data_IF_937566662545
#
_entry.id   IF_937566662545
#
_cell.length_a   1.000
_cell.length_b   1.000
_cell.length_c   1.000
_cell.angle_alpha   90.00
_cell.angle_beta   90.00
_cell.angle_gamma   90.00
#
_symmetry.space_group_name_H-M   'P 1'
#
loop_
_entity.id
_entity.type
_entity.pdbx_description
1 polymer ?
#
# COMPACT_ATOMS: atom_id res chain seq x y z
N UNK A 1 65.61 24.41 -23.17
CA UNK A 1 66.09 22.98 -22.05
C UNK A 1 64.47 23.15 -21.82
N UNK A 2 63.28 22.16 -21.64
CA UNK A 2 62.40 21.69 -21.29
C UNK A 2 62.56 20.49 -20.08
N UNK A 3 62.19 21.24 -18.96
CA UNK A 3 61.72 20.05 -17.84
C UNK A 3 60.46 19.53 -18.33
N UNK A 4 61.09 18.35 -18.32
CA UNK A 4 59.61 17.06 -18.11
C UNK A 4 59.38 16.96 -16.58
N UNK A 5 58.09 16.53 -16.66
CA UNK A 5 56.90 16.10 -16.16
C UNK A 5 57.43 14.73 -15.63
N UNK A 6 57.17 14.49 -14.35
CA UNK A 6 57.13 13.35 -13.38
C UNK A 6 56.26 13.25 -12.23
N UNK A 7 54.76 13.54 -12.52
CA UNK A 7 53.57 12.94 -11.91
C UNK A 7 53.39 11.46 -12.51
N UNK A 8 53.38 10.33 -11.38
CA UNK A 8 53.37 9.27 -11.45
C UNK A 8 52.11 8.81 -10.88
N UNK A 9 50.91 9.36 -11.59
CA UNK A 9 50.01 8.28 -11.67
C UNK A 9 49.58 7.01 -11.48
N UNK A 10 49.29 6.56 -9.89
CA UNK A 10 49.11 5.33 -9.71
C UNK A 10 47.71 4.70 -10.26
N UNK A 11 47.51 4.51 -11.83
CA UNK A 11 47.05 4.01 -12.07
C UNK A 11 46.11 2.73 -11.32
N UNK A 12 45.56 2.77 -10.12
CA UNK A 12 44.93 1.85 -9.56
C UNK A 12 43.67 1.47 -10.56
N UNK A 13 44.16 0.48 -11.36
CA UNK A 13 42.82 0.06 -12.50
C UNK A 13 42.03 -0.83 -11.19
N UNK A 14 40.41 0.14 -11.21
CA UNK A 14 39.98 -0.09 -10.77
C UNK A 14 38.95 -1.44 -11.38
N UNK A 15 39.43 -2.22 -11.33
CA UNK A 15 38.03 -3.87 -11.76
C UNK A 15 37.26 -3.66 -11.38
N UNK A 16 36.18 -2.78 -12.19
CA UNK A 16 34.60 -2.92 -11.37
C UNK A 16 34.31 -4.33 -11.04
N UNK A 17 34.34 -4.37 -9.73
CA UNK A 17 33.85 -5.96 -9.37
C UNK A 17 32.44 -5.51 -9.76
N UNK A 18 31.85 -6.69 -10.59
CA UNK A 18 30.34 -7.14 -10.31
C UNK A 18 29.75 -7.06 -9.16
N UNK A 19 29.18 -6.54 -8.16
CA UNK A 19 28.55 -5.99 -7.33
C UNK A 19 27.80 -7.18 -7.09
N UNK A 20 26.66 -7.51 -8.89
CA UNK A 20 25.86 -8.01 -8.69
C UNK A 20 26.40 -9.53 -8.59
N UNK A 21 27.11 -10.32 -9.15
CA UNK A 21 27.72 -11.69 -8.92
C UNK A 21 28.09 -11.93 -7.68
N UNK A 22 28.73 -10.98 -6.85
CA UNK A 22 29.32 -11.48 -5.80
C UNK A 22 28.07 -11.74 -4.48
N UNK A 23 26.79 -10.70 -5.03
CA UNK A 23 25.52 -10.99 -4.10
C UNK A 23 24.77 -12.15 -4.27
N UNK A 24 25.25 -12.90 -5.29
CA UNK A 24 24.71 -14.24 -5.65
C UNK A 24 24.64 -15.37 -4.20
N UNK A 25 23.45 -15.74 -3.29
CA UNK A 25 23.87 -16.79 -2.75
C UNK A 25 24.66 -17.73 -3.01
N UNK A 26 25.03 -18.83 -2.32
CA UNK A 26 25.67 -19.60 -2.78
C UNK A 26 24.86 -21.05 -3.03
N UNK A 27 24.55 -21.56 -3.40
CA UNK A 27 23.44 -22.76 -3.54
C UNK A 27 24.41 -24.35 -3.21
N UNK A 28 23.26 -25.17 -2.05
CA UNK A 28 22.32 -24.64 -1.53
C UNK A 28 21.99 -23.45 -0.55
N UNK A 29 21.02 -22.52 -0.41
CA UNK A 29 20.61 -21.60 0.42
C UNK A 29 19.41 -21.99 0.79
N UNK A 30 18.77 -22.45 2.31
CA UNK A 30 17.51 -22.06 2.60
C UNK A 30 16.80 -21.11 3.44
N UNK A 31 16.42 -20.43 2.94
CA UNK A 31 15.69 -19.05 4.06
C UNK A 31 15.02 -19.64 5.29
N UNK A 32 14.29 -20.13 5.42
CA UNK A 32 14.04 -20.97 6.37
C UNK A 32 14.49 -22.23 7.34
N UNK A 33 16.11 -22.13 7.53
CA UNK A 33 16.75 -22.48 7.73
C UNK A 33 17.72 -21.89 9.07
N UNK A 34 17.48 -21.69 10.06
CA UNK A 34 18.25 -20.58 11.51
C UNK A 34 20.00 -20.55 11.03
N UNK A 35 20.23 -21.41 10.41
CA UNK A 35 22.08 -22.02 10.24
C UNK A 35 22.37 -21.20 9.08
N UNK A 36 21.35 -21.86 8.30
CA UNK A 36 22.05 -21.03 6.80
C UNK A 36 22.04 -19.68 6.63
N UNK A 37 21.06 -18.83 7.01
CA UNK A 37 20.64 -17.60 7.19
C UNK A 37 21.33 -16.66 7.99
N UNK A 38 22.09 -17.29 9.27
CA UNK A 38 23.57 -16.70 9.79
C UNK A 38 24.60 -16.45 9.15
N UNK A 39 24.74 -18.38 8.67
CA UNK A 39 26.16 -18.30 7.02
C UNK A 39 25.97 -17.94 6.30
N UNK A 40 24.99 -16.98 5.60
CA UNK A 40 25.02 -16.29 4.81
C UNK A 40 24.87 -14.78 5.20
N UNK A 41 24.75 -14.29 6.22
CA UNK A 41 24.91 -13.13 6.98
C UNK A 41 26.79 -12.90 7.71
N UNK A 42 27.15 -13.77 8.10
CA UNK A 42 28.30 -13.54 8.22
C UNK A 42 29.23 -13.38 7.16
N UNK A 43 28.94 -14.17 5.96
CA UNK A 43 29.70 -14.07 4.39
C UNK A 43 29.27 -12.57 4.30
N UNK A 44 28.06 -11.67 4.48
CA UNK A 44 27.94 -10.60 3.79
C UNK A 44 28.50 -9.55 4.71
N UNK A 45 28.61 -9.61 6.06
CA UNK A 45 29.70 -9.14 6.81
C UNK A 45 31.56 -8.98 6.34
N UNK A 46 31.55 -10.30 6.24
CA UNK A 46 33.16 -10.59 5.47
C UNK A 46 33.37 -9.95 3.95
N UNK A 47 32.51 -9.67 3.26
CA UNK A 47 32.35 -8.86 2.00
C UNK A 47 32.43 -7.77 2.60
N UNK A 48 31.17 -7.22 3.07
CA UNK A 48 31.21 -5.79 3.60
C UNK A 48 32.50 -5.25 4.10
N UNK A 49 33.42 -5.71 4.83
CA UNK A 49 34.62 -5.72 5.16
C UNK A 49 35.87 -5.62 4.30
N UNK A 50 35.77 -6.60 2.97
CA UNK A 50 36.81 -6.31 2.15
C UNK A 50 36.28 -5.76 0.96
N UNK A 51 35.17 -4.64 1.31
CA UNK A 51 34.55 -4.06 -0.26
C UNK A 51 33.90 -2.89 0.89
N UNK A 52 35.00 -1.85 0.88
CA UNK A 52 34.42 -0.67 1.79
C UNK A 52 33.08 -0.17 1.09
N UNK A 53 32.88 0.01 -0.62
CA UNK A 53 31.64 0.47 -1.18
C UNK A 53 30.38 -0.27 -0.94
N UNK A 54 30.37 -1.54 -0.61
CA UNK A 54 29.25 -2.39 -0.03
C UNK A 54 28.18 -1.95 0.70
N UNK A 55 28.78 -1.04 1.29
CA UNK A 55 27.69 -0.68 2.26
C UNK A 55 26.98 0.82 1.74
N UNK A 56 27.50 0.94 1.05
CA UNK A 56 27.06 2.47 -0.11
C UNK A 56 26.14 1.78 -1.10
N UNK A 57 25.80 0.26 -1.06
CA UNK A 57 24.85 -0.16 -2.04
C UNK A 57 23.52 -0.45 -1.28
N UNK A 58 22.30 0.03 -1.41
CA UNK A 58 21.04 -0.14 -1.52
C UNK A 58 20.46 -1.53 -1.46
N UNK A 59 21.38 -2.11 -3.07
CA UNK A 59 20.81 -3.30 -2.76
C UNK A 59 21.23 -4.77 -1.51
N UNK A 60 22.60 -4.08 -1.14
CA UNK A 60 23.28 -5.05 -0.37
C UNK A 60 22.27 -4.56 0.89
N UNK A 61 22.17 -3.32 1.41
CA UNK A 61 21.58 -2.85 2.50
C UNK A 61 20.06 -3.73 2.67
N UNK A 62 19.29 -3.81 1.67
CA UNK A 62 18.18 -4.33 1.59
C UNK A 62 18.08 -5.74 1.96
N UNK A 63 19.30 -6.59 1.42
CA UNK A 63 19.03 -7.55 1.76
C UNK A 63 19.89 -8.55 2.87
N UNK A 64 20.71 -7.61 3.12
CA UNK A 64 21.46 -7.77 4.43
C UNK A 64 20.26 -7.96 5.90
N UNK A 65 19.00 -6.64 5.93
CA UNK A 65 18.07 -6.39 6.82
C UNK A 65 17.37 -7.20 6.69
N UNK A 66 17.36 -7.83 5.63
CA UNK A 66 16.44 -8.65 4.96
C UNK A 66 16.51 -10.38 5.92
N UNK A 67 17.47 -10.52 5.74
CA UNK A 67 18.37 -11.67 6.48
C UNK A 67 18.48 -11.95 8.02
N UNK A 68 18.57 -10.05 8.20
CA UNK A 68 18.46 -10.05 9.41
C UNK A 68 16.89 -10.34 10.15
N UNK A 69 16.22 -9.61 10.01
CA UNK A 69 14.83 -9.68 10.02
C UNK A 69 14.14 -11.08 10.26
N UNK A 70 14.45 -11.71 9.32
CA UNK A 70 14.33 -13.32 8.91
C UNK A 70 15.08 -14.40 10.35
N UNK A 71 16.12 -14.19 10.44
CA UNK A 71 17.29 -14.80 12.07
C UNK A 71 16.26 -14.11 12.84
N UNK A 72 15.99 -12.82 13.21
CA UNK A 72 15.13 -12.49 14.38
C UNK A 72 14.21 -13.59 14.11
N UNK A 73 13.06 -13.31 13.28
CA UNK A 73 11.96 -14.46 13.59
C UNK A 73 11.92 -16.07 13.39
N UNK A 74 13.03 -16.59 13.19
CA UNK A 74 13.63 -17.53 13.52
C UNK A 74 14.06 -18.20 15.14
N UNK A 75 14.76 -16.81 15.32
CA UNK A 75 14.75 -16.94 16.78
C UNK A 75 13.81 -16.87 17.89
N UNK A 76 12.31 -16.12 17.48
CA UNK A 76 11.32 -15.71 18.10
C UNK A 76 10.22 -17.56 17.78
N UNK A 77 10.41 -17.82 16.78
CA UNK A 77 9.65 -18.93 16.86
C UNK A 77 10.56 -20.21 17.37
N UNK A 78 11.64 -20.15 17.64
CA UNK A 78 12.56 -21.52 18.37
C UNK A 78 12.29 -21.20 19.49
N UNK A 79 12.53 -20.15 20.21
CA UNK A 79 12.59 -19.38 21.41
C UNK A 79 11.31 -18.85 22.17
N UNK A 80 9.91 -19.44 21.84
CA UNK A 80 8.57 -18.63 22.16
C UNK A 80 8.96 -18.00 23.54
N UNK A 81 10.01 -17.99 24.65
CA UNK A 81 9.77 -17.73 26.16
C UNK A 81 10.47 -16.42 25.84
N UNK A 82 10.96 -15.98 25.34
CA UNK A 82 12.26 -14.82 25.62
C UNK A 82 11.18 -13.45 24.31
N UNK A 83 9.80 -13.25 24.09
CA UNK A 83 9.17 -12.18 23.73
C UNK A 83 8.64 -11.28 24.15
N UNK A 84 8.68 -11.17 25.75
CA UNK A 84 7.61 -10.38 26.26
C UNK A 84 8.56 -8.95 27.11
N UNK A 85 10.00 -8.68 26.55
CA UNK A 85 10.81 -7.84 26.76
C UNK A 85 11.81 -7.12 25.64
N UNK A 86 11.29 -6.64 25.19
CA UNK A 86 12.31 -5.60 24.09
C UNK A 86 11.50 -4.20 23.45
N UNK A 87 10.63 -3.14 24.09
CA UNK A 87 10.97 -2.12 23.54
C UNK A 87 11.84 -1.18 24.19
N UNK A 88 11.96 0.01 23.34
CA UNK A 88 13.19 0.51 23.21
C UNK A 88 14.68 0.70 23.12
N UNK A 89 15.24 0.89 22.64
CA UNK A 89 15.38 2.77 21.83
C UNK A 89 16.14 2.77 20.59
N UNK A 90 15.73 3.54 19.46
CA UNK A 90 16.72 4.52 18.77
C UNK A 90 17.88 4.01 16.97
N UNK A 91 16.94 4.29 16.18
CA UNK A 91 17.56 5.35 15.79
C UNK A 91 17.04 5.93 14.76
N UNK A 92 16.80 6.97 14.09
CA UNK A 92 16.06 7.80 13.43
C UNK A 92 16.91 7.90 12.13
N UNK A 93 16.05 7.49 10.95
CA UNK A 93 16.21 7.96 9.76
C UNK A 93 15.01 8.07 8.83
N UNK A 94 14.15 9.53 8.72
CA UNK A 94 13.41 10.32 7.97
C UNK A 94 13.16 8.83 6.63
N UNK A 95 12.47 8.51 6.12
CA UNK A 95 11.18 8.49 4.97
C UNK A 95 9.85 7.65 5.48
N UNK A 96 8.75 8.34 5.96
CA UNK A 96 7.76 7.80 6.73
C UNK A 96 7.00 7.60 5.23
N UNK A 97 6.40 6.40 4.95
CA UNK A 97 5.51 5.90 4.48
C UNK A 97 4.62 5.04 5.01
N UNK A 98 3.85 4.96 5.24
CA UNK A 98 2.49 4.30 6.10
C UNK A 98 2.43 2.92 5.65
N UNK A 99 2.80 1.86 6.46
CA UNK A 99 2.89 0.49 6.34
C UNK A 99 1.32 0.17 6.11
N UNK A 100 1.02 -0.59 5.17
CA UNK A 100 -0.45 -0.78 4.59
C UNK A 100 -0.77 -2.02 5.38
N UNK A 101 -2.18 -1.27 5.96
CA UNK A 101 -2.25 -2.04 7.18
C UNK A 101 -2.85 -3.33 6.52
N UNK A 102 -2.26 -4.68 7.22
CA UNK A 102 -2.91 -5.97 6.83
C UNK A 102 -4.04 -6.13 6.79
N UNK A 103 -5.10 -7.19 6.47
CA UNK A 103 -6.29 -7.42 6.82
C UNK A 103 -6.21 -8.28 7.61
N UNK A 104 -6.94 -7.98 8.63
CA UNK A 104 -7.71 -8.40 10.07
C UNK A 104 -7.06 -9.67 10.21
N UNK A 105 -6.03 -9.48 10.56
CA UNK A 105 -5.46 -10.72 11.45
C UNK A 105 -5.90 -10.26 13.23
N UNK A 106 -7.22 -11.37 13.32
CA UNK A 106 -7.52 -11.33 14.36
C UNK A 106 -6.54 -11.68 15.77
N UNK A 107 -6.05 -10.96 16.24
CA UNK A 107 -4.85 -10.96 17.60
C UNK A 107 -6.33 -11.15 19.56
N UNK A 108 -6.19 -12.65 19.25
CA UNK A 108 -6.71 -12.60 20.65
C UNK A 108 -7.75 -12.54 21.21
N UNK A 109 -8.30 -13.52 21.68
CA UNK A 109 -9.56 -13.25 22.60
C UNK A 109 -9.83 -12.61 23.52
N UNK A 110 -9.31 -11.21 23.47
CA UNK A 110 -9.68 -10.45 25.10
C UNK A 110 -11.48 -10.38 25.12
N UNK A 111 -11.72 -10.28 26.25
CA UNK A 111 -13.36 -10.32 26.20
C UNK A 111 -13.35 -8.96 25.87
N UNK A 112 -14.14 -8.56 24.72
CA UNK A 112 -14.49 -7.16 24.53
C UNK A 112 -15.51 -6.49 25.78
N UNK A 113 -15.32 -5.90 26.22
CA UNK A 113 -16.13 -5.02 26.98
C UNK A 113 -17.32 -4.70 26.67
N UNK A 114 -18.16 -5.65 27.15
CA UNK A 114 -19.96 -4.72 26.54
C UNK A 114 -20.21 -3.84 26.74
N UNK A 115 -20.95 -2.72 26.25
CA UNK A 115 -21.32 -1.57 26.33
C UNK A 115 -22.64 -1.86 27.20
N UNK A 116 -23.08 -1.17 28.66
CA UNK A 116 -24.05 -1.18 29.50
C UNK A 116 -25.36 -1.68 29.17
N UNK A 117 -26.48 -1.98 29.27
CA UNK A 117 -27.57 -2.35 28.32
C UNK A 117 -28.96 -1.52 29.19
N UNK A 118 -28.64 -0.39 30.49
CA UNK A 118 -29.09 0.15 31.35
C UNK A 118 -28.94 1.45 30.27
N UNK A 119 -29.67 2.50 30.18
CA UNK A 119 -29.25 3.55 30.01
C UNK A 119 -29.54 4.81 31.84
N UNK A 120 -27.71 5.21 31.25
CA UNK A 120 -27.47 6.28 32.94
C UNK A 120 -28.35 7.19 33.02
N UNK A 121 -28.72 7.85 31.85
CA UNK A 121 -29.43 9.25 31.18
C UNK A 121 -30.63 8.99 31.25
N UNK A 122 -31.82 10.00 31.80
CA UNK A 122 -33.14 10.19 31.19
C UNK A 122 -33.32 10.24 30.16
N UNK A 123 -34.54 9.59 29.20
CA UNK A 123 -34.50 10.14 27.45
C UNK A 123 -35.57 11.27 27.62
N UNK A 124 -34.84 12.53 26.70
CA UNK A 124 -35.48 13.98 26.17
C UNK A 124 -37.13 13.21 26.22
N UNK A 125 -38.16 13.74 26.53
CA UNK A 125 -39.31 13.95 25.79
C UNK A 125 -39.75 14.27 23.83
N UNK A 126 -38.29 15.05 23.73
CA UNK A 126 -38.62 15.51 22.09
C UNK A 126 -37.18 14.92 21.77
N UNK A 127 -36.59 13.87 21.56
CA UNK A 127 -35.89 13.47 21.68
C UNK A 127 -35.61 13.13 19.97
N UNK A 128 -36.50 13.20 19.32
CA UNK A 128 -36.30 13.04 17.56
C UNK A 128 -36.03 14.27 17.21
N UNK A 129 -36.16 15.53 17.48
CA UNK A 129 -36.29 16.80 17.19
C UNK A 129 -35.73 18.27 17.87
N UNK A 130 -34.80 17.45 18.98
CA UNK A 130 -33.80 17.99 19.61
C UNK A 130 -32.61 18.38 18.94
N UNK A 131 -32.60 19.58 18.70
CA UNK A 131 -30.65 19.50 18.20
C UNK A 131 -30.33 19.68 19.27
N UNK A 132 -29.08 18.87 18.96
CA UNK A 132 -28.27 18.34 20.82
C UNK A 132 -26.74 19.33 20.31
N UNK A 133 -26.17 19.52 21.05
CA UNK A 133 -24.25 20.28 21.33
C UNK A 133 -23.73 19.05 21.21
N UNK A 134 -22.53 19.17 20.37
CA UNK A 134 -21.24 18.77 20.61
C UNK A 134 -21.37 17.49 21.73
N UNK A 135 -20.93 18.50 22.66
CA UNK A 135 -20.84 18.01 24.33
C UNK A 135 -22.25 16.85 24.84
N UNK A 136 -23.12 17.38 24.63
CA UNK A 136 -25.02 16.08 24.37
C UNK A 136 -24.63 14.97 23.27
N UNK A 137 -23.68 15.30 22.38
CA UNK A 137 -23.55 14.24 21.59
C UNK A 137 -22.63 12.97 21.81
N UNK A 138 -21.30 13.38 22.61
CA UNK A 138 -20.11 12.88 22.75
C UNK A 138 -21.10 12.20 24.20
N UNK A 139 -22.17 12.60 25.17
CA UNK A 139 -22.63 11.62 26.62
C UNK A 139 -23.59 11.18 26.02
N UNK A 140 -24.69 10.97 24.67
CA UNK A 140 -25.62 10.51 24.44
C UNK A 140 -24.96 8.69 23.38
N UNK A 141 -23.69 9.39 22.86
CA UNK A 141 -22.62 8.14 22.45
C UNK A 141 -22.25 7.06 23.57
N UNK A 142 -22.06 7.61 24.47
CA UNK A 142 -21.73 6.23 25.98
C UNK A 142 -23.36 5.59 26.66
N UNK A 143 -24.60 6.02 25.64
CA UNK A 143 -25.71 5.52 26.08
C UNK A 143 -25.77 3.73 24.98
N UNK A 144 -26.37 3.28 25.87
CA UNK A 144 -26.88 1.62 24.89
C UNK A 144 -27.37 2.29 23.89
N UNK A 145 -27.31 1.86 22.39
CA UNK A 145 -27.97 1.25 21.31
C UNK A 145 -29.52 1.48 21.28
N UNK A 146 -30.27 0.90 22.15
CA UNK A 146 -31.40 1.42 22.56
C UNK A 146 -31.96 2.47 23.02
N UNK A 147 -31.15 3.19 23.43
CA UNK A 147 -31.43 4.62 23.45
C UNK A 147 -31.17 5.78 23.04
N UNK A 148 -29.97 5.50 21.95
CA UNK A 148 -29.29 6.78 21.09
C UNK A 148 -30.33 6.45 19.81
N UNK A 149 -31.01 5.09 19.44
CA UNK A 149 -31.49 5.43 18.30
C UNK A 149 -33.28 6.67 18.19
N UNK A 150 -33.41 6.76 19.67
CA UNK A 150 -34.41 7.74 19.75
C UNK A 150 -34.22 9.11 19.07
N UNK A 151 -32.86 9.25 18.86
CA UNK A 151 -32.20 10.45 18.52
C UNK A 151 -32.23 10.99 17.08
N UNK A 152 -32.87 10.50 16.06
CA UNK A 152 -33.13 9.89 15.04
C UNK A 152 -32.43 10.71 13.77
N UNK A 153 -32.31 12.15 14.24
CA UNK A 153 -31.62 12.99 13.37
C UNK A 153 -29.88 12.46 13.35
N UNK A 154 -29.34 12.20 14.56
CA UNK A 154 -27.82 12.01 14.80
C UNK A 154 -27.57 10.23 14.27
N UNK A 155 -28.22 9.50 15.27
CA UNK A 155 -28.26 8.12 15.00
C UNK A 155 -29.36 7.55 14.02
N UNK A 156 -28.68 6.36 13.57
CA UNK A 156 -30.06 5.50 12.53
C UNK A 156 -30.76 4.53 13.36
N UNK A 157 -31.74 3.71 13.04
CA UNK A 157 -32.75 2.93 13.45
C UNK A 157 -31.54 1.60 14.67
N UNK A 158 -30.17 1.54 13.92
CA UNK A 158 -29.54 0.39 14.98
C UNK A 158 -28.61 1.03 15.67
N UNK A 159 -28.84 2.67 16.33
CA UNK A 159 -27.94 3.02 17.34
C UNK A 159 -26.86 3.31 16.61
N UNK A 160 -26.50 3.68 15.89
CA UNK A 160 -25.14 3.64 15.01
C UNK A 160 -25.31 5.21 15.01
N UNK A 161 -24.22 6.00 14.57
CA UNK A 161 -24.16 7.69 14.14
C UNK A 161 -23.98 7.53 13.40
N UNK A 162 -24.16 8.79 12.80
CA UNK A 162 -24.31 8.77 11.35
C UNK A 162 -22.98 9.66 10.60
N UNK A 163 -22.39 9.89 9.71
CA UNK A 163 -21.15 10.23 8.77
C UNK A 163 -21.24 11.52 9.37
N UNK A 164 -21.82 12.32 8.85
CA UNK A 164 -21.61 13.87 9.25
C UNK A 164 -21.08 13.85 11.02
N UNK A 165 -21.34 13.25 12.03
CA UNK A 165 -21.31 13.63 13.31
C UNK A 165 -20.28 12.76 13.64
N UNK A 166 -19.23 12.17 12.94
CA UNK A 166 -18.32 11.14 12.77
C UNK A 166 -16.95 12.14 13.80
N UNK A 167 -16.83 13.51 13.42
CA UNK A 167 -15.55 14.88 13.43
C UNK A 167 -16.31 14.42 15.13
N UNK A 168 -17.60 14.44 16.01
CA UNK A 168 -17.59 15.22 17.10
C UNK A 168 -17.09 14.14 17.91
N UNK A 169 -17.14 12.69 17.95
CA UNK A 169 -17.38 11.86 18.34
C UNK A 169 -15.48 11.03 18.67
N UNK A 170 -15.45 11.15 17.40
CA UNK A 170 -13.31 11.03 17.47
C UNK A 170 -12.73 12.09 17.50
N UNK A 171 -13.56 13.54 18.47
CA UNK A 171 -12.60 14.28 19.14
C UNK A 171 -12.03 13.27 20.00
N UNK A 172 -10.54 14.29 20.08
CA UNK A 172 -8.96 13.85 21.09
C UNK A 172 -9.00 14.96 22.58
N UNK A 173 -8.43 14.60 23.03
CA UNK A 173 -8.11 15.84 24.26
C UNK A 173 -7.05 15.71 24.05
N UNK A 174 -6.44 16.87 24.82
CA UNK A 174 -5.28 17.73 24.80
C UNK A 174 -3.94 17.15 24.83
N UNK A 175 -3.89 15.01 25.09
CA UNK A 175 -3.24 14.02 25.50
C UNK A 175 -3.17 13.58 24.83
N UNK A 176 -4.17 13.16 23.80
CA UNK A 176 -4.28 12.29 22.14
C UNK A 176 -5.17 11.25 23.06
N UNK A 177 -6.10 11.39 23.90
CA UNK A 177 -6.82 10.24 24.00
C UNK A 177 -8.05 10.60 23.59
N UNK A 178 -8.85 9.48 23.33
CA UNK A 178 -10.58 9.57 22.98
C UNK A 178 -11.04 9.82 23.63
N UNK A 179 -11.82 11.18 23.71
CA UNK A 179 -12.95 11.63 24.72
C UNK A 179 -14.11 10.37 24.80
N UNK A 180 -14.30 9.66 24.07
CA UNK A 180 -14.89 8.65 24.11
C UNK A 180 -14.39 7.23 23.93
N UNK A 181 -14.35 6.39 24.98
CA UNK A 181 -13.78 5.27 25.39
C UNK A 181 -14.11 4.40 24.19
N UNK A 182 -13.11 3.42 23.70
CA UNK A 182 -12.76 2.83 22.38
C UNK A 182 -13.77 1.65 22.24
N UNK A 183 -14.58 1.47 23.22
CA UNK A 183 -15.48 0.54 23.22
C UNK A 183 -17.22 1.15 23.26
N UNK A 184 -17.40 2.19 23.46
CA UNK A 184 -18.41 3.10 23.17
C UNK A 184 -18.27 3.82 21.88
N UNK A 185 -16.69 3.72 21.17
CA UNK A 185 -16.53 4.42 19.43
C UNK A 185 -17.01 3.35 18.62
N UNK A 186 -16.65 1.42 19.37
CA UNK A 186 -16.58 0.30 18.33
C UNK A 186 -18.31 0.33 17.97
N UNK A 187 -19.09 0.24 19.02
CA UNK A 187 -20.42 0.77 19.41
C UNK A 187 -21.25 1.07 18.54
N UNK A 188 -20.74 3.06 18.13
CA UNK A 188 -21.44 3.62 17.65
C UNK A 188 -20.89 3.91 16.27
N UNK A 189 -19.66 2.97 15.62
CA UNK A 189 -19.77 3.22 14.25
C UNK A 189 -19.30 1.79 13.86
N UNK A 190 -19.82 1.27 12.86
CA UNK A 190 -18.75 0.04 12.09
C UNK A 190 -17.29 -0.22 11.66
N UNK A 191 -16.53 -0.52 12.20
CA UNK A 191 -15.44 -0.36 11.53
C UNK A 191 -14.34 0.96 11.97
N UNK A 192 -15.17 1.49 12.83
CA UNK A 192 -14.44 2.69 13.39
C UNK A 192 -13.45 3.33 13.11
N UNK A 193 -12.33 1.89 13.11
CA UNK A 193 -10.77 2.34 12.77
C UNK A 193 -10.68 2.72 11.64
N UNK A 194 -10.89 2.43 10.80
CA UNK A 194 -10.92 2.74 9.15
C UNK A 194 -11.53 3.84 8.98
N UNK A 195 -12.88 3.96 9.52
CA UNK A 195 -13.26 5.12 9.82
C UNK A 195 -12.47 6.70 10.26
N UNK A 196 -12.04 6.66 11.17
CA UNK A 196 -10.73 7.06 11.75
C UNK A 196 -9.97 7.94 10.56
N UNK A 197 -9.58 6.72 10.30
CA UNK A 197 -7.99 6.49 9.03
C UNK A 197 -9.09 7.51 7.93
N UNK A 198 -10.22 7.58 7.89
CA UNK A 198 -10.47 7.99 6.08
C UNK A 198 -10.71 9.52 6.76
N UNK A 199 -10.95 9.68 8.08
CA UNK A 199 -11.39 11.09 8.40
C UNK A 199 -9.57 11.55 8.63
N UNK A 200 -8.82 11.40 9.16
CA UNK A 200 -7.43 11.88 9.45
C UNK A 200 -6.59 11.95 8.15
N UNK A 201 -7.17 10.75 7.10
CA UNK A 201 -5.98 10.80 5.92
C UNK A 201 -6.67 10.65 4.86
N UNK A 202 -7.89 11.71 4.75
CA UNK A 202 -8.66 11.07 3.62
C UNK A 202 -7.64 11.01 2.06
N UNK A 203 -6.85 11.99 1.70
CA UNK A 203 -5.97 11.26 0.82
C UNK A 203 -5.73 10.07 -0.06
N UNK A 204 -5.90 9.40 1.29
CA UNK A 204 -5.43 7.46 0.93
C UNK A 204 -6.83 6.77 0.54
N UNK A 205 -7.51 7.24 0.82
CA UNK A 205 -9.48 6.57 1.06
C UNK A 205 -9.88 7.23 -0.16
N UNK A 206 -10.03 8.24 -0.43
CA UNK A 206 -10.21 9.00 -1.56
C UNK A 206 -10.00 8.41 -2.86
N UNK A 207 -8.78 7.68 -2.90
CA UNK A 207 -8.00 6.97 -4.53
C UNK A 207 -9.31 5.63 -4.68
N UNK A 208 -9.82 4.72 -4.18
CA UNK A 208 -10.36 3.58 -4.23
C UNK A 208 -11.96 3.64 -4.61
N UNK A 209 -12.66 5.01 -3.76
CA UNK A 209 -14.20 5.14 -3.89
C UNK A 209 -14.23 6.67 -5.49
N UNK A 210 -13.28 7.11 -5.23
CA UNK A 210 -13.29 8.25 -6.48
C UNK A 210 -12.92 7.15 -7.44
N UNK A 211 -12.27 6.39 -8.00
CA UNK A 211 -11.97 5.51 -9.04
C UNK A 211 -13.51 4.72 -9.53
N UNK A 212 -14.10 4.29 -8.40
CA UNK A 212 -15.03 3.74 -8.95
C UNK A 212 -16.22 4.44 -9.46
N UNK A 213 -16.67 5.62 -8.70
CA UNK A 213 -17.46 6.73 -9.22
C UNK A 213 -17.07 7.26 -10.66
N UNK A 214 -16.02 7.20 -11.00
CA UNK A 214 -15.33 7.67 -12.23
C UNK A 214 -15.42 6.64 -13.17
N UNK A 215 -15.36 5.41 -12.59
CA UNK A 215 -15.10 4.17 -13.51
C UNK A 215 -17.26 4.20 -13.83
N UNK A 216 -17.99 3.82 -12.63
CA UNK A 216 -19.21 4.30 -12.70
C UNK A 216 -19.79 5.31 -13.90
N UNK A 217 -19.29 6.36 -13.87
CA UNK A 217 -19.44 7.89 -14.83
C UNK A 217 -19.24 7.24 -16.16
N UNK A 218 -17.69 6.86 -15.87
CA UNK A 218 -17.43 6.72 -17.87
C UNK A 218 -18.33 5.43 -18.23
N UNK A 219 -18.65 4.47 -17.53
CA UNK A 219 -19.93 3.26 -17.90
C UNK A 219 -21.10 3.98 -18.00
N UNK A 220 -21.47 4.90 -17.85
CA UNK A 220 -22.46 6.21 -17.87
C UNK A 220 -23.07 6.18 -19.38
N UNK A 221 -21.81 6.71 -19.94
CA UNK A 221 -20.94 7.74 -21.61
C UNK A 221 -20.86 6.27 -22.16
N UNK A 222 -20.54 5.04 -21.78
CA UNK A 222 -20.39 4.28 -22.99
C UNK A 222 -21.54 3.61 -23.25
N UNK A 223 -22.58 3.88 -23.67
CA UNK A 223 -23.75 3.32 -24.25
C UNK A 223 -23.79 3.37 -26.01
N UNK A 224 -24.08 2.45 -26.38
CA UNK A 224 -24.45 2.57 -27.78
C UNK A 224 -25.47 2.83 -27.95
N UNK A 225 -26.10 3.58 -29.22
CA UNK A 225 -27.56 4.10 -29.24
C UNK A 225 -28.76 3.35 -29.48
N UNK A 226 -28.52 1.85 -28.64
CA UNK A 226 -29.78 1.62 -28.68
C UNK A 226 -29.51 1.29 -27.34
N UNK A 227 -29.38 2.00 -26.18
CA UNK A 227 -29.58 1.83 -24.66
C UNK A 227 -28.85 0.97 -23.90
N UNK A 228 -27.95 -0.13 -24.65
CA UNK A 228 -26.84 -1.34 -24.10
C UNK A 228 -25.93 -0.53 -23.95
N UNK A 229 -25.47 -1.38 -22.70
CA UNK A 229 -23.98 -1.16 -22.34
C UNK A 229 -22.79 -1.36 -22.61
N UNK A 230 -21.67 -1.31 -23.54
CA UNK A 230 -20.17 -1.74 -24.33
C UNK A 230 -20.45 -2.53 -23.21
N UNK A 231 -19.96 -4.02 -23.73
CA UNK A 231 -19.56 -5.14 -22.64
C UNK A 231 -18.05 -4.59 -22.69
N UNK A 232 -17.58 -4.98 -21.62
CA UNK A 232 -15.79 -4.75 -21.92
C UNK A 232 -15.43 -6.17 -21.34
N UNK A 233 -14.17 -6.68 -21.15
CA UNK A 233 -13.31 -7.71 -21.35
C UNK A 233 -14.11 -8.07 -19.45
N UNK A 234 -14.22 -7.65 -18.98
CA UNK A 234 -14.69 -8.29 -17.16
C UNK A 234 -16.67 -8.47 -17.14
N UNK A 235 -17.22 -7.77 -17.92
CA UNK A 235 -18.40 -8.05 -18.51
C UNK A 235 -18.56 -9.59 -19.25
N UNK A 236 -18.09 -9.86 -19.84
CA UNK A 236 -17.36 -11.03 -20.96
C UNK A 236 -16.94 -12.10 -19.70
N UNK A 237 -15.88 -11.83 -18.66
CA UNK A 237 -15.49 -12.87 -17.32
C UNK A 237 -16.83 -13.02 -16.42
N UNK A 238 -17.45 -12.19 -16.20
CA UNK A 238 -18.80 -12.60 -15.30
C UNK A 238 -20.12 -13.46 -15.76
N UNK A 239 -20.07 -12.93 -17.06
CA UNK A 239 -20.96 -13.17 -17.75
C UNK A 239 -20.59 -14.89 -18.45
N UNK A 240 -19.30 -15.09 -18.47
CA UNK A 240 -18.69 -16.37 -18.85
C UNK A 240 -18.41 -17.63 -17.55
N UNK A 241 -18.57 -16.85 -16.47
CA UNK A 241 -18.26 -17.31 -15.18
C UNK A 241 -19.45 -17.49 -14.88
N UNK A 242 -20.88 -16.77 -14.93
CA UNK A 242 -22.21 -17.11 -14.74
C UNK A 242 -22.76 -18.16 -15.16
N UNK A 243 -22.57 -18.21 -17.13
CA UNK A 243 -22.47 -19.45 -17.54
C UNK A 243 -21.91 -20.27 -17.23
N UNK A 244 -20.90 -20.40 -16.29
CA UNK A 244 -20.36 -21.83 -16.07
C UNK A 244 -20.86 -22.00 -14.92
N UNK A 245 -21.36 -21.35 -13.96
CA UNK A 245 -22.21 -21.78 -13.14
C UNK A 245 -23.39 -22.36 -12.85
N UNK A 246 -24.32 -21.48 -14.28
CA UNK A 246 -25.74 -22.19 -14.56
C UNK A 246 -25.33 -23.48 -14.95
N UNK A 247 -24.65 -23.46 -16.05
CA UNK A 247 -24.25 -24.66 -16.59
C UNK A 247 -23.86 -25.93 -15.63
N UNK A 248 -23.50 -25.73 -14.50
CA UNK A 248 -22.24 -26.71 -13.91
C UNK A 248 -23.86 -26.83 -12.68
N UNK A 249 -24.41 -26.14 -12.27
CA UNK A 249 -25.81 -26.05 -11.78
C UNK A 249 -26.97 -26.89 -12.29
N UNK A 250 -26.81 -26.94 -14.04
CA UNK A 250 -28.20 -27.97 -14.56
C UNK A 250 -27.38 -29.15 -14.93
N UNK A 251 -25.72 -29.39 -14.45
CA UNK A 251 -24.87 -30.62 -14.68
C UNK A 251 -24.81 -31.29 -13.48
N UNK A 252 -25.49 -31.14 -12.15
CA UNK A 252 -25.38 -31.33 -10.55
C UNK A 252 -23.57 -31.32 -10.50
N UNK A 253 -22.97 -30.54 -10.98
CA UNK A 253 -21.72 -30.33 -10.76
C UNK A 253 -21.50 -29.12 -10.13
N UNK A 254 -20.43 -29.55 -8.63
CA UNK A 254 -19.87 -28.17 -8.03
C UNK A 254 -19.26 -27.44 -8.56
N UNK A 255 -19.00 -25.71 -8.60
CA UNK A 255 -19.19 -24.77 -9.18
C UNK A 255 -17.60 -24.68 -8.55
N UNK A 256 -17.97 -24.95 -6.99
CA UNK A 256 -16.13 -24.74 -6.51
C UNK A 256 -16.20 -26.70 -6.32
N UNK A 257 -15.21 -26.91 -7.24
CA UNK A 257 -14.49 -28.31 -7.08
C UNK A 257 -14.16 -28.87 -5.91
N UNK A 258 -14.93 -29.56 -5.09
CA UNK A 258 -14.50 -30.73 -4.32
C UNK A 258 -15.26 -31.36 -3.19
N UNK A 259 -16.09 -32.34 -3.43
CA UNK A 259 -17.01 -33.43 -3.03
C UNK A 259 -17.90 -33.03 -2.88
N UNK A 260 -19.44 -33.94 -3.06
CA UNK A 260 -19.60 -35.62 -3.32
C UNK A 260 -20.56 -36.43 -3.14
N UNK A 261 -21.11 -36.91 -4.04
CA UNK A 261 -22.66 -37.75 -4.17
C UNK A 261 -22.23 -38.64 -4.57
N UNK A 262 -21.41 -40.05 -3.76
CA UNK A 262 -21.66 -41.22 -3.96
C UNK A 262 -20.93 -42.16 -5.21
N UNK A 263 -20.68 -43.58 -4.91
CA UNK A 263 -19.70 -43.51 -5.95
C UNK A 263 -20.32 -45.41 -6.58
N UNK A 264 -19.99 -46.00 -7.24
CA UNK A 264 -19.65 -47.57 -7.22
C UNK A 264 -18.12 -47.81 -7.83
N UNK A 265 -17.67 -48.16 -6.77
CA UNK A 265 -16.74 -49.69 -7.17
C UNK A 265 -15.28 -49.35 -8.58
N UNK A 266 -14.62 -48.71 -8.52
CA UNK A 266 -13.47 -48.95 -9.46
C UNK A 266 -12.12 -49.00 -8.33
N UNK A 267 -11.41 -50.08 -8.91
CA UNK A 267 -10.02 -50.71 -7.99
C UNK A 267 -9.35 -49.38 -8.10
N UNK A 268 -8.52 -49.43 -6.94
CA UNK A 268 -7.60 -48.87 -5.97
C UNK A 268 -6.86 -48.23 -7.20
N UNK A 269 -6.58 -48.78 -8.44
CA UNK A 269 -5.77 -48.66 -9.25
C UNK A 269 -6.29 -47.61 -10.45
N UNK A 270 -7.42 -47.58 -10.76
CA UNK A 270 -8.02 -46.49 -11.18
C UNK A 270 -8.21 -45.22 -10.53
N UNK A 271 -8.46 -45.38 -9.52
CA UNK A 271 -8.28 -43.88 -8.45
C UNK A 271 -7.15 -42.90 -8.24
N UNK A 272 -6.13 -44.13 -8.31
CA UNK A 272 -4.32 -43.42 -8.90
C UNK A 272 -4.58 -42.79 -9.91
N UNK A 273 -4.74 -43.48 -10.85
CA UNK A 273 -4.74 -43.04 -12.86
C UNK A 273 -5.44 -41.45 -12.90
N UNK A 274 -6.53 -41.92 -11.81
CA UNK A 274 -7.49 -40.34 -12.58
C UNK A 274 -6.91 -39.38 -11.66
N UNK A 275 -6.24 -39.73 -10.34
CA UNK A 275 -5.84 -38.86 -9.49
C UNK A 275 -4.44 -38.38 -10.54
N UNK A 276 -3.90 -39.08 -10.85
CA UNK A 276 -2.35 -38.72 -11.66
C UNK A 276 -2.72 -37.83 -12.87
N UNK A 277 -3.49 -38.31 -13.71
CA UNK A 277 -4.21 -37.18 -14.63
C UNK A 277 -4.64 -36.30 -14.31
N UNK A 278 -5.86 -36.11 -13.40
CA UNK A 278 -5.95 -34.31 -12.66
C UNK A 278 -4.66 -34.04 -12.18
N UNK A 279 -3.67 -34.54 -11.65
CA UNK A 279 -2.41 -33.78 -11.17
C UNK A 279 -2.01 -33.55 -12.50
N UNK A 280 -1.96 -34.34 -13.61
CA UNK A 280 -1.31 -33.78 -14.81
C UNK A 280 -1.46 -32.43 -15.50
N UNK A 281 -3.29 -32.43 -15.43
CA UNK A 281 -3.98 -31.18 -15.82
C UNK A 281 -3.39 -30.03 -15.24
N UNK A 282 -4.05 -30.19 -13.61
CA UNK A 282 -3.21 -29.05 -12.72
C UNK A 282 -2.22 -28.63 -12.80
N UNK A 283 -1.00 -29.70 -13.14
CA UNK A 283 0.34 -28.91 -13.66
C UNK A 283 0.64 -27.83 -14.93
N UNK A 284 -0.30 -28.54 -16.00
CA UNK A 284 -0.53 -27.95 -17.07
C UNK A 284 -1.30 -26.53 -17.27
N UNK A 285 -2.46 -26.22 -16.59
CA UNK A 285 -3.37 -24.98 -15.79
C UNK A 285 -2.05 -24.23 -15.10
N UNK A 286 -1.05 -24.68 -14.27
CA UNK A 286 -0.33 -24.00 -13.61
C UNK A 286 0.37 -23.14 -14.40
N UNK A 287 1.30 -23.95 -15.37
CA UNK A 287 1.97 -23.78 -16.65
C UNK A 287 1.50 -22.04 -17.66
N UNK A 288 -0.02 -22.74 -17.73
CA UNK A 288 -0.37 -21.98 -18.54
C UNK A 288 -0.92 -20.48 -17.67
N UNK A 289 -0.75 -20.47 -16.27
CA UNK A 289 -1.11 -19.43 -15.69
C UNK A 289 -0.08 -18.65 -15.34
N UNK A 290 1.12 -19.07 -14.84
CA UNK A 290 2.49 -18.28 -14.91
C UNK A 290 2.57 -18.18 -16.13
N UNK A 291 2.88 -18.75 -17.23
CA UNK A 291 3.01 -17.70 -19.02
C UNK A 291 2.35 -16.82 -19.11
N UNK A 292 0.45 -16.79 -18.75
CA UNK A 292 0.19 -15.46 -19.09
C UNK A 292 0.56 -14.57 -17.75
N UNK A 293 0.53 -14.79 -16.38
CA UNK A 293 1.92 -13.29 -15.66
C UNK A 293 2.55 -12.87 -16.06
N UNK A 294 3.46 -13.59 -16.34
CA UNK A 294 4.81 -13.67 -17.28
C UNK A 294 4.60 -12.46 -18.49
N UNK A 295 3.97 -12.49 -18.94
CA UNK A 295 3.24 -11.60 -20.38
C UNK A 295 2.72 -11.20 -19.79
N UNK A 296 2.05 -10.30 -18.65
CA UNK A 296 1.51 -9.65 -17.92
C UNK A 296 2.11 -8.32 -17.42
N UNK A 297 3.66 -9.36 -16.60
CA UNK A 297 4.69 -8.12 -16.24
C UNK A 297 5.58 -7.51 -17.46
N UNK A 298 5.59 -8.67 -18.26
CA UNK A 298 6.21 -8.08 -19.91
C UNK A 298 5.47 -6.63 -19.85
N UNK A 299 4.11 -6.83 -20.13
CA UNK A 299 3.29 -5.84 -21.17
C UNK A 299 3.36 -4.68 -19.87
N UNK A 300 3.24 -5.09 -18.44
CA UNK A 300 3.49 -3.41 -17.63
C UNK A 300 4.73 -2.87 -17.38
N UNK A 301 5.72 -3.69 -18.20
CA UNK A 301 7.35 -3.11 -17.88
C UNK A 301 7.66 -1.92 -19.22
N UNK A 302 7.09 -2.74 -20.20
CA UNK A 302 7.04 -1.96 -21.48
C UNK A 302 5.94 -0.69 -21.54
N UNK A 303 4.93 -0.74 -20.48
CA UNK A 303 3.90 0.54 -20.71
C UNK A 303 5.02 1.52 -19.88
N UNK A 304 5.56 1.13 -18.39
CA UNK A 304 6.55 1.77 -17.70
C UNK A 304 7.28 2.33 -18.51
N UNK A 305 8.44 1.31 -19.17
CA UNK A 305 9.30 1.79 -19.82
C UNK A 305 9.18 3.37 -20.75
N UNK A 306 7.73 2.62 -21.83
CA UNK A 306 7.42 4.07 -22.46
C UNK A 306 6.98 5.63 -22.15
N UNK A 307 6.36 5.03 -20.48
CA UNK A 307 5.95 6.41 -19.36
C UNK A 307 7.35 6.98 -19.13
N UNK A 308 7.97 6.20 -18.83
CA UNK A 308 9.88 6.98 -18.33
C UNK A 308 10.43 7.68 -19.73
N UNK A 309 10.55 7.07 -20.86
CA UNK A 309 11.44 7.86 -22.30
C UNK A 309 10.00 9.18 -22.44
N UNK A 310 8.84 8.88 -22.13
CA UNK A 310 7.90 10.21 -22.23
C UNK A 310 8.27 11.15 -21.19
N UNK A 311 8.43 10.92 -20.10
CA UNK A 311 8.81 11.69 -19.38
C UNK A 311 10.24 12.14 -19.19
N UNK A 312 11.44 11.46 -19.52
CA UNK A 312 12.76 12.00 -19.66
C UNK A 312 12.18 13.27 -21.30
N UNK A 313 11.60 13.22 -22.13
CA UNK A 313 11.17 13.70 -23.48
C UNK A 313 10.59 15.07 -22.47
N UNK A 314 9.87 15.46 -21.73
CA UNK A 314 8.90 16.82 -21.61
C UNK A 314 10.18 17.39 -20.70
N UNK A 315 11.19 16.27 -19.64
CA UNK A 315 11.91 17.05 -18.56
C UNK A 315 13.12 17.55 -19.74
N UNK A 316 13.49 17.11 -20.71
CA UNK A 316 14.76 17.72 -21.79
C UNK A 316 13.74 18.69 -22.81
N UNK A 317 12.37 18.53 -23.12
CA UNK A 317 11.38 20.18 -23.69
C UNK A 317 11.74 21.24 -21.85
N UNK A 318 11.21 20.76 -21.02
CA UNK A 318 11.51 22.03 -20.08
C UNK A 318 12.81 22.68 -19.85
N UNK A 319 14.26 21.79 -20.00
CA UNK A 319 15.27 22.43 -19.71
C UNK A 319 15.93 23.19 -20.66
N UNK A 320 15.37 22.96 -22.06
CA UNK A 320 15.54 24.01 -22.77
C UNK A 320 14.71 25.25 -23.22
N UNK A 321 13.38 25.13 -22.14
CA UNK A 321 12.66 26.67 -22.41
C UNK A 321 13.70 27.50 -20.95
N UNK A 322 13.60 26.12 -20.05
CA UNK A 322 14.37 26.99 -18.89
C UNK A 322 15.92 27.88 -19.24
N UNK A 323 16.41 27.16 -20.52
CA UNK A 323 17.89 27.62 -20.79
C UNK A 323 17.24 29.18 -21.53
N UNK A 324 16.40 28.82 -22.66
CA UNK A 324 16.15 29.83 -23.27
C UNK A 324 15.18 31.43 -22.47
N UNK A 325 14.40 31.08 -21.24
CA UNK A 325 13.94 31.85 -20.12
C UNK A 325 15.37 32.88 -19.15
N UNK A 326 16.55 32.18 -18.95
CA UNK A 326 18.05 32.25 -18.92
C UNK A 326 18.12 33.16 -19.92
N UNK A 327 18.46 32.92 -21.10
CA UNK A 327 19.41 33.51 -21.78
C UNK A 327 18.38 35.27 -22.09
N UNK A 328 16.55 35.49 -22.03
CA UNK A 328 16.06 36.36 -22.09
C UNK A 328 16.53 37.06 -20.63
N UNK A 329 16.40 36.07 -19.64
CA UNK A 329 16.87 37.27 -18.47
C UNK A 329 18.13 37.90 -18.29
N UNK A 330 19.45 37.43 -19.19
CA UNK A 330 20.59 37.91 -19.29
C UNK A 330 20.31 38.90 -20.13
N UNK A 331 19.84 39.04 -21.16
CA UNK A 331 19.56 39.94 -22.22
C UNK A 331 18.87 41.50 -21.61
N UNK A 332 18.00 41.08 -20.94
CA UNK A 332 17.38 42.45 -20.50
C UNK A 332 18.49 42.88 -19.22
N UNK A 333 18.92 42.31 -18.33
CA UNK A 333 19.93 42.48 -17.39
C UNK A 333 21.05 43.65 -17.68
N UNK A 334 21.42 42.98 -18.78
CA UNK A 334 22.60 43.99 -20.04
C UNK A 334 21.49 44.96 -20.17
N UNK A 335 20.67 44.52 -20.64
CA UNK A 335 20.03 46.30 -20.87
C UNK A 335 19.29 47.10 -19.59
N UNK A 336 19.04 46.63 -18.52
CA UNK A 336 19.19 47.77 -17.43
C UNK A 336 20.42 48.25 -16.91
N UNK A 337 21.60 47.53 -17.05
CA UNK A 337 22.69 47.77 -17.07
C UNK A 337 22.94 49.21 -17.72
N UNK A 338 22.43 48.85 -19.01
CA UNK A 338 23.00 50.00 -20.02
C UNK A 338 22.56 51.46 -19.91
N UNK A 339 21.10 51.23 -19.22
CA UNK A 339 20.51 51.95 -19.26
C UNK A 339 20.40 52.77 -17.84
N UNK A 340 21.11 51.80 -16.45
CA UNK A 340 22.14 52.24 -15.51
C UNK A 340 23.17 53.65 -15.95
N UNK A 341 23.78 53.27 -16.28
CA UNK A 341 25.21 53.67 -17.33
C UNK A 341 24.32 55.02 -17.69
N UNK A 342 23.50 55.31 -18.50
CA UNK A 342 23.10 56.60 -19.22
C UNK A 342 22.04 57.31 -17.74
N UNK A 343 21.34 56.97 -17.14
CA UNK A 343 21.19 57.49 -15.56
C UNK A 343 21.89 58.42 -15.25
N UNK A 344 23.38 57.49 -14.81
CA UNK A 344 24.31 57.97 -14.02
C UNK A 344 24.77 59.29 -14.53
N UNK A 345 25.04 59.12 -15.90
CA UNK A 345 25.63 60.47 -16.75
C UNK A 345 25.13 61.50 -16.63
N UNK A 346 23.65 61.29 -16.79
CA UNK A 346 22.55 62.28 -16.95
C UNK A 346 22.51 63.03 -15.29
N UNK A 347 22.44 62.41 -14.60
CA UNK A 347 22.66 63.02 -12.86
C UNK A 347 24.06 63.63 -12.81
N UNK A 348 25.01 63.19 -12.99
CA UNK A 348 26.38 63.98 -12.81
C UNK A 348 26.94 64.94 -13.75
N UNK A 349 25.68 65.25 -14.80
CA UNK A 349 25.71 66.23 -15.74
C UNK A 349 24.60 67.41 -14.76
N UNK A 350 23.65 67.18 -13.97
CA UNK A 350 22.87 68.02 -13.27
C UNK A 350 23.69 68.90 -11.92
N UNK A 351 24.55 67.82 -11.55
CA UNK A 351 25.34 68.91 -10.33
C UNK A 351 26.49 69.00 -10.52
#
# INVERSE_FOLDING_TARGET
>A
MADQEDESMASSSSQGVNLSQILKTPEPFDIDNLEDVNRELNRLEDLAAEHHGMNASERFRTRFERLENQRDQLRAQRNPSDSMDRDSVSSESFFDAPEMLEPDQQTKKGKRRQVSRIATMPLDPNAATKILTDKDIIQIAQQPPAFRKRYTRYWNSDGKIKEPYFRVIFQQDDAGNFLVPEEYLASNIERWRSRLAQLQHPEWYNCRGALRKRAIKARKDQRIGNGRFVKNEIDELNDSTRARAIAAALRDESVLGLQTRNPPTTTATRRVEAAENEALRFKALLHDSDAIHRDEVMETERRHRKALRDKEKEIDILKRHVADLESKIEALNITIERQNKIIDRLTSQEN
#
